data_IF_850050321917
#
_entry.id   IF_850050321917
#
_cell.length_a   1.000
_cell.length_b   1.000
_cell.length_c   1.000
_cell.angle_alpha   90.00
_cell.angle_beta   90.00
_cell.angle_gamma   90.00
#
_symmetry.space_group_name_H-M   'P 1'
#
loop_
_entity.id
_entity.type
_entity.pdbx_description
1 polymer ?
#
# COMPACT_ATOMS: atom_id res chain seq x y z
N UNK A 1 -3.56 -51.40 9.90
CA UNK A 1 -3.73 -51.04 8.49
C UNK A 1 -4.22 -50.58 7.17
N UNK A 2 -5.35 -51.46 7.22
CA UNK A 2 -6.49 -51.55 5.94
C UNK A 2 -7.39 -50.36 6.43
N UNK A 3 -7.85 -50.24 7.54
CA UNK A 3 -8.21 -49.12 7.97
C UNK A 3 -7.81 -47.66 7.62
N UNK A 4 -6.56 -47.39 8.44
CA UNK A 4 -5.61 -46.36 8.56
C UNK A 4 -5.37 -46.06 6.98
N UNK A 5 -5.23 -47.17 6.03
CA UNK A 5 -5.06 -46.30 4.07
C UNK A 5 -6.15 -46.03 3.89
N UNK A 6 -7.54 -46.84 4.29
CA UNK A 6 -8.92 -45.87 3.67
C UNK A 6 -9.05 -44.79 4.45
N UNK A 7 -8.75 -44.87 5.29
CA UNK A 7 -9.11 -42.84 5.46
C UNK A 7 -8.25 -42.25 5.49
N UNK A 8 -6.56 -42.37 4.61
CA UNK A 8 -5.98 -41.65 4.29
C UNK A 8 -6.65 -41.63 3.00
N UNK A 9 -6.86 -42.46 2.05
CA UNK A 9 -7.75 -42.09 0.87
C UNK A 9 -8.70 -41.41 0.66
N UNK A 10 -9.74 -41.65 1.74
CA UNK A 10 -11.12 -40.65 1.82
C UNK A 10 -10.27 -39.31 2.35
N UNK A 11 -9.72 -39.09 2.71
CA UNK A 11 -9.04 -37.91 3.27
C UNK A 11 -8.18 -37.09 1.91
N UNK A 12 -7.53 -38.06 1.04
CA UNK A 12 -6.61 -37.19 -0.38
C UNK A 12 -8.12 -37.14 -1.23
N UNK A 13 -9.23 -38.03 -1.17
CA UNK A 13 -10.28 -37.14 -2.08
C UNK A 13 -10.60 -36.43 -1.94
N UNK A 14 -11.46 -36.08 -0.17
CA UNK A 14 -11.58 -34.52 -0.11
C UNK A 14 -10.98 -33.80 0.03
N UNK A 15 -9.48 -33.45 -0.16
CA UNK A 15 -8.71 -32.37 -0.54
C UNK A 15 -9.13 -32.07 -1.88
N UNK A 16 -8.93 -33.19 -2.64
CA UNK A 16 -8.71 -32.89 -4.26
C UNK A 16 -10.16 -32.47 -4.75
N UNK A 17 -11.33 -33.42 -3.89
CA UNK A 17 -12.59 -32.39 -4.57
C UNK A 17 -12.57 -30.95 -3.66
N UNK A 18 -12.31 -30.65 -2.74
CA UNK A 18 -12.55 -29.67 -2.40
C UNK A 18 -11.69 -28.55 -2.93
N UNK A 19 -10.31 -28.81 -3.44
CA UNK A 19 -9.17 -28.09 -4.53
C UNK A 19 -9.97 -27.29 -5.70
N UNK A 20 -10.33 -28.90 -6.24
CA UNK A 20 -11.31 -28.98 -7.36
C UNK A 20 -12.13 -27.53 -7.33
N UNK A 21 -13.08 -28.09 -6.28
CA UNK A 21 -14.82 -26.87 -6.06
C UNK A 21 -13.52 -25.63 -5.99
N UNK A 22 -13.04 -25.28 -5.10
CA UNK A 22 -12.67 -23.93 -5.19
C UNK A 22 -11.91 -23.49 -6.44
N UNK A 23 -11.41 -24.46 -7.02
CA UNK A 23 -10.78 -23.77 -8.09
C UNK A 23 -11.27 -23.41 -9.44
N UNK A 24 -12.02 -24.93 -9.41
CA UNK A 24 -13.46 -24.09 -10.65
C UNK A 24 -14.68 -23.42 -10.62
N UNK A 25 -14.52 -22.82 -8.86
CA UNK A 25 -15.63 -21.93 -8.72
C UNK A 25 -14.81 -20.11 -8.31
N UNK A 26 -14.10 -20.34 -7.95
CA UNK A 26 -13.28 -18.75 -7.43
C UNK A 26 -12.00 -18.80 -7.96
N UNK A 27 -11.67 -19.53 -8.72
CA UNK A 27 -10.24 -18.74 -9.97
C UNK A 27 -11.22 -17.79 -10.83
N UNK A 28 -10.22 -16.48 -10.37
CA UNK A 28 -10.39 -15.16 -11.19
C UNK A 28 -9.18 -14.72 -12.31
N UNK A 29 -9.22 -15.39 -13.59
CA UNK A 29 -8.13 -14.53 -14.33
C UNK A 29 -7.63 -13.28 -13.94
N UNK A 30 -6.37 -12.78 -14.94
CA UNK A 30 -5.89 -11.83 -14.86
C UNK A 30 -6.54 -10.34 -15.81
N UNK A 31 -6.95 -9.67 -15.31
CA UNK A 31 -7.68 -8.71 -16.20
C UNK A 31 -6.96 -7.45 -16.77
N UNK A 32 -6.47 -7.84 -18.15
CA UNK A 32 -5.81 -6.07 -19.03
C UNK A 32 -6.08 -4.97 -18.48
N UNK A 33 -5.38 -4.68 -18.47
CA UNK A 33 -5.38 -3.08 -17.77
C UNK A 33 -6.20 -2.29 -18.54
N UNK A 34 -7.03 -2.54 -19.74
CA UNK A 34 -7.83 -1.64 -20.86
C UNK A 34 -9.35 -1.96 -20.01
N UNK A 35 -9.32 -3.13 -19.38
CA UNK A 35 -10.92 -3.66 -18.95
C UNK A 35 -10.87 -2.49 -17.15
N UNK A 36 -10.04 -2.15 -17.35
CA UNK A 36 -9.66 -1.56 -15.59
C UNK A 36 -9.90 0.06 -16.13
N UNK A 37 -9.69 0.02 -16.88
CA UNK A 37 -9.03 1.94 -16.79
C UNK A 37 -10.06 2.96 -17.16
N UNK A 38 -10.98 2.16 -17.72
CA UNK A 38 -12.46 2.64 -17.89
C UNK A 38 -13.30 3.04 -16.26
N UNK A 39 -13.22 2.24 -15.42
CA UNK A 39 -13.63 2.63 -14.23
C UNK A 39 -13.01 3.11 -13.31
N UNK A 40 -11.35 2.85 -13.14
CA UNK A 40 -10.75 3.13 -12.45
C UNK A 40 -9.41 4.19 -13.31
N UNK A 41 -9.68 4.88 -13.95
CA UNK A 41 -8.57 5.51 -14.46
C UNK A 41 -9.69 7.08 -15.43
N UNK A 42 -10.59 7.12 -14.27
CA UNK A 42 -11.59 8.73 -14.61
C UNK A 42 -10.53 9.46 -14.31
N UNK A 43 -10.70 11.17 -15.13
CA UNK A 43 -10.22 12.32 -14.97
C UNK A 43 -9.75 12.54 -13.79
N UNK A 44 -8.89 13.16 -13.21
CA UNK A 44 -7.95 13.96 -13.78
C UNK A 44 -6.87 12.55 -13.66
N UNK A 45 -7.18 11.29 -14.30
CA UNK A 45 -6.14 9.66 -14.08
C UNK A 45 -5.16 10.23 -15.52
N UNK A 46 -4.03 10.28 -15.38
CA UNK A 46 -3.11 10.27 -16.39
C UNK A 46 -1.90 9.01 -15.84
N UNK A 47 -1.40 9.02 -17.62
CA UNK A 47 0.24 7.44 -17.36
C UNK A 47 1.20 8.57 -17.84
N UNK A 48 1.68 8.24 -17.29
CA UNK A 48 3.36 8.96 -17.28
C UNK A 48 4.46 7.69 -17.94
N UNK A 49 5.44 7.58 -19.01
CA UNK A 49 6.51 6.50 -18.59
C UNK A 49 7.88 6.67 -17.87
N UNK A 50 7.50 5.94 -17.07
CA UNK A 50 8.63 5.89 -15.97
C UNK A 50 9.49 4.51 -15.57
N UNK A 51 10.54 4.47 -16.05
CA UNK A 51 11.42 3.29 -15.76
C UNK A 51 11.13 1.80 -16.68
N UNK A 52 10.24 1.96 -18.15
CA UNK A 52 9.90 1.46 -18.96
C UNK A 52 8.28 1.10 -18.21
N UNK A 53 7.40 1.19 -17.65
CA UNK A 53 5.95 1.25 -16.78
C UNK A 53 5.61 2.53 -17.09
N UNK A 54 4.34 2.44 -17.50
CA UNK A 54 3.43 3.36 -17.63
C UNK A 54 2.60 3.52 -16.17
N UNK A 55 2.91 4.30 -15.72
CA UNK A 55 2.89 4.84 -14.57
C UNK A 55 1.52 5.45 -14.26
N UNK A 56 0.24 5.17 -13.96
CA UNK A 56 -0.90 5.75 -13.59
C UNK A 56 -0.69 6.52 -12.18
N UNK A 57 -1.09 7.99 -12.98
CA UNK A 57 -0.97 9.08 -11.58
C UNK A 57 -2.12 9.85 -11.44
N UNK A 58 -2.24 10.36 -10.51
CA UNK A 58 -3.14 11.91 -10.61
C UNK A 58 -2.50 13.43 -9.77
N UNK A 59 -2.73 14.45 -10.71
CA UNK A 59 -1.88 15.78 -10.33
C UNK A 59 -2.61 16.53 -9.89
N UNK A 60 -3.04 16.58 -8.88
CA UNK A 60 -4.33 18.17 -8.62
C UNK A 60 -4.00 18.84 -7.63
N UNK A 61 -4.77 20.12 -7.97
CA UNK A 61 -4.37 21.37 -7.02
C UNK A 61 -3.80 22.18 -8.08
N UNK A 62 -3.17 23.32 -7.63
CA UNK A 62 -2.26 24.30 -8.33
C UNK A 62 -1.02 24.27 -8.31
N UNK A 63 -0.63 24.08 -9.68
CA UNK A 63 0.75 23.28 -10.32
C UNK A 63 1.81 24.76 -9.92
N UNK A 64 1.61 25.64 -8.92
CA UNK A 64 2.66 27.01 -9.13
C UNK A 64 3.24 26.64 -7.82
N UNK A 65 2.66 25.40 -6.60
CA UNK A 65 3.08 25.38 -5.55
C UNK A 65 4.42 24.78 -4.93
N UNK A 66 5.01 25.33 -4.81
CA UNK A 66 6.42 25.24 -4.60
C UNK A 66 7.06 23.90 -3.70
N UNK A 67 6.11 23.53 -3.13
CA UNK A 67 6.10 22.71 -1.68
C UNK A 67 5.30 21.44 -2.20
N UNK A 68 4.91 20.54 -3.39
CA UNK A 68 4.16 19.64 -3.65
C UNK A 68 4.06 18.61 -2.56
N UNK A 69 2.81 17.93 -2.56
CA UNK A 69 2.50 16.89 -1.81
C UNK A 69 2.26 15.36 -2.19
N UNK A 70 3.45 14.42 -1.94
CA UNK A 70 3.27 13.40 -2.70
C UNK A 70 2.63 12.10 -1.80
N UNK A 71 1.36 11.75 -2.15
CA UNK A 71 1.53 10.38 -1.30
C UNK A 71 1.04 9.02 -2.05
N UNK A 72 1.61 8.73 -1.18
CA UNK A 72 2.03 6.67 -1.45
C UNK A 72 1.07 5.73 -0.83
N UNK A 73 0.33 5.34 -1.41
CA UNK A 73 -0.17 3.78 -0.94
C UNK A 73 0.51 2.40 -0.09
N UNK A 74 -0.41 1.84 0.56
CA UNK A 74 -0.10 0.77 1.31
C UNK A 74 0.33 -0.42 -0.13
N UNK A 75 0.59 -1.77 0.96
CA UNK A 75 0.46 -2.98 -0.10
C UNK A 75 -0.92 -3.14 -0.69
N UNK A 76 -1.23 -3.60 -2.00
CA UNK A 76 -2.46 -3.92 -2.48
C UNK A 76 -3.64 -3.18 -2.49
N UNK A 77 -3.06 -2.20 -2.09
CA UNK A 77 -3.90 -0.41 -2.52
C UNK A 77 -3.88 0.25 -3.85
N UNK A 78 -4.10 0.98 -3.78
CA UNK A 78 -4.07 2.13 -5.15
C UNK A 78 -3.55 3.29 -4.61
N UNK A 79 -3.71 4.83 -6.11
CA UNK A 79 -3.51 5.59 -5.45
C UNK A 79 -4.94 6.38 -4.90
N UNK A 80 -6.27 5.85 -4.72
CA UNK A 80 -7.66 5.94 -5.15
C UNK A 80 -8.16 5.84 -3.16
N UNK A 81 -6.70 5.31 -2.25
CA UNK A 81 -6.53 5.04 -1.02
C UNK A 81 -6.63 6.72 -0.36
N UNK A 82 -5.87 7.87 -1.21
CA UNK A 82 -6.05 8.80 -0.83
C UNK A 82 -7.21 10.04 -1.48
N UNK A 83 -8.36 9.59 -2.16
CA UNK A 83 -8.97 10.21 -2.62
C UNK A 83 -9.51 11.56 -1.71
N UNK A 84 -10.20 11.16 -0.38
CA UNK A 84 -10.57 12.28 0.58
C UNK A 84 -9.74 12.51 1.25
N UNK A 85 -8.31 12.44 1.15
CA UNK A 85 -7.27 13.72 1.62
C UNK A 85 -6.41 14.36 0.36
N UNK A 86 -6.82 14.08 -0.92
CA UNK A 86 -6.84 14.85 -1.87
C UNK A 86 -7.89 15.98 -2.05
N UNK A 87 -9.20 15.73 -2.21
CA UNK A 87 -10.40 16.65 -1.83
C UNK A 87 -10.37 17.77 -0.76
N UNK A 88 -9.78 17.55 0.26
CA UNK A 88 -9.25 18.83 0.85
C UNK A 88 -7.64 19.50 0.62
N UNK A 89 -6.73 19.16 0.28
CA UNK A 89 -5.48 19.01 0.47
C UNK A 89 -5.17 19.64 -1.24
N UNK A 90 -6.19 19.22 -2.17
CA UNK A 90 -6.02 20.22 -3.35
C UNK A 90 -6.46 21.67 -3.26
N UNK A 91 -7.30 21.90 -2.87
CA UNK A 91 -7.56 23.01 -2.78
C UNK A 91 -6.35 24.23 -2.65
N UNK A 92 -5.04 24.14 -1.95
CA UNK A 92 -3.99 24.88 -1.28
C UNK A 92 -3.31 24.61 -1.70
N UNK A 93 -3.01 23.05 -2.11
CA UNK A 93 -1.39 22.32 -2.38
C UNK A 93 -1.28 21.65 -3.70
N UNK A 94 -0.60 21.44 -4.51
CA UNK A 94 0.06 20.61 -5.41
C UNK A 94 -0.20 19.14 -4.79
N UNK A 95 -1.12 18.29 -5.45
CA UNK A 95 -1.36 17.18 -4.67
C UNK A 95 -0.98 15.96 -5.72
N UNK A 96 0.33 15.56 -5.71
CA UNK A 96 0.72 14.42 -6.77
C UNK A 96 0.79 12.79 -5.89
N UNK A 97 -0.38 11.81 -6.89
CA UNK A 97 -0.28 10.64 -6.34
C UNK A 97 -0.43 9.52 -7.07
N UNK A 98 0.48 8.49 -7.42
CA UNK A 98 0.38 7.87 -8.38
C UNK A 98 0.20 5.99 -7.65
N UNK A 99 0.06 5.22 -8.23
CA UNK A 99 -0.49 3.47 -8.06
C UNK A 99 1.49 2.94 -8.51
N UNK A 100 2.07 2.64 -7.06
CA UNK A 100 3.73 2.27 -7.03
C UNK A 100 3.30 0.79 -8.16
N UNK A 101 4.73 0.63 -8.41
CA UNK A 101 4.97 -0.85 -8.98
C UNK A 101 4.51 -1.99 -8.22
N UNK A 102 4.00 -2.97 -9.22
CA UNK A 102 3.37 -4.30 -8.92
C UNK A 102 2.03 -4.04 -8.14
N UNK A 103 1.38 -2.95 -8.38
CA UNK A 103 -0.17 -2.61 -8.16
C UNK A 103 -0.78 -1.33 -8.60
N UNK A 104 -2.30 -0.96 -8.50
CA UNK A 104 -2.99 -0.60 -9.36
C UNK A 104 -3.05 -0.66 -10.63
N UNK A 105 -3.32 0.51 -11.73
CA UNK A 105 -3.10 0.51 -12.88
C UNK A 105 -1.58 0.08 -13.46
N UNK A 106 -0.70 0.70 -12.48
CA UNK A 106 0.80 0.52 -13.10
C UNK A 106 1.29 -0.76 -13.37
N UNK A 107 0.67 -1.16 -12.29
CA UNK A 107 1.22 -2.97 -12.69
C UNK A 107 2.61 -3.25 -12.36
N UNK A 108 3.18 -4.70 -13.08
CA UNK A 108 4.29 -4.58 -13.15
C UNK A 108 5.79 -4.31 -13.22
N UNK A 109 6.49 -4.20 -12.79
CA UNK A 109 8.20 -2.96 -12.93
C UNK A 109 8.70 -4.47 -13.97
N UNK A 110 9.18 -3.76 -15.25
CA UNK A 110 9.28 -4.70 -16.11
C UNK A 110 10.64 -5.68 -15.99
N UNK A 111 11.46 -5.40 -15.45
CA UNK A 111 12.68 -5.97 -15.00
C UNK A 111 12.33 -6.46 -13.22
N UNK A 112 11.24 -6.26 -13.18
CA UNK A 112 10.57 -7.24 -12.00
C UNK A 112 11.32 -6.73 -10.53
N UNK A 113 11.71 -5.24 -10.47
CA UNK A 113 12.60 -4.51 -9.35
C UNK A 113 11.66 -4.31 -7.85
N UNK A 114 11.71 -4.88 -7.04
CA UNK A 114 10.73 -4.22 -5.86
C UNK A 114 11.57 -4.63 -4.28
N UNK A 115 13.06 -4.04 -4.75
CA UNK A 115 13.59 -3.55 -3.27
C UNK A 115 12.73 -2.52 -2.91
N UNK A 116 13.33 -1.93 -1.91
CA UNK A 116 12.55 -0.59 -0.57
C UNK A 116 13.21 0.28 -1.72
N UNK A 117 14.76 0.22 -2.00
CA UNK A 117 15.26 1.08 -2.98
C UNK A 117 14.71 1.42 -4.11
N UNK A 118 14.26 0.42 -5.14
CA UNK A 118 13.52 0.70 -6.41
C UNK A 118 12.34 1.35 -5.99
N UNK A 119 11.79 1.08 -5.20
CA UNK A 119 10.62 2.57 -4.47
C UNK A 119 11.14 3.52 -5.08
N UNK A 120 12.24 3.92 -3.51
CA UNK A 120 12.14 5.33 -3.82
C UNK A 120 13.03 5.45 -4.94
N UNK A 121 13.86 5.35 -5.63
CA UNK A 121 13.78 5.49 -6.77
C UNK A 121 12.87 5.68 -7.84
N UNK A 122 11.97 5.15 -7.95
CA UNK A 122 10.66 5.10 -8.91
C UNK A 122 10.34 6.54 -8.15
N UNK A 123 9.72 6.74 -6.59
CA UNK A 123 9.57 8.10 -6.56
C UNK A 123 9.99 9.30 -6.75
N UNK A 124 11.60 9.24 -6.85
CA UNK A 124 12.52 10.19 -7.22
C UNK A 124 12.49 10.40 -9.03
N UNK A 125 12.26 9.49 -9.60
CA UNK A 125 12.42 9.63 -11.13
C UNK A 125 10.16 10.32 -11.49
N UNK A 126 9.72 10.25 -10.55
CA UNK A 126 8.37 10.61 -10.83
C UNK A 126 8.75 12.16 -10.51
N UNK A 127 9.07 12.33 -9.00
CA UNK A 127 9.20 13.94 -9.07
C UNK A 127 10.36 14.66 -10.52
N UNK A 128 11.28 13.56 -10.87
CA UNK A 128 11.63 14.38 -11.96
C UNK A 128 11.11 14.66 -13.14
N UNK A 129 10.44 13.62 -13.63
CA UNK A 129 9.84 13.93 -14.97
C UNK A 129 8.57 14.62 -14.58
N UNK A 130 7.84 15.32 -13.29
CA UNK A 130 7.05 16.26 -13.20
C UNK A 130 7.54 17.45 -12.58
N UNK A 131 8.85 17.99 -13.18
CA UNK A 131 9.51 19.09 -12.09
C UNK A 131 9.44 19.10 -11.15
N UNK A 132 9.50 18.24 -10.13
CA UNK A 132 9.36 18.75 -8.79
C UNK A 132 11.05 18.27 -8.38
N UNK A 133 11.55 19.59 -7.86
CA UNK A 133 12.23 19.37 -7.20
C UNK A 133 12.64 18.62 -5.44
N UNK A 134 11.74 19.34 -4.56
CA UNK A 134 11.54 19.17 -3.16
C UNK A 134 10.05 18.57 -3.14
N UNK A 135 9.44 17.83 -2.27
CA UNK A 135 8.25 17.86 -2.12
C UNK A 135 7.78 17.16 -0.52
N UNK A 136 6.94 17.34 -0.13
CA UNK A 136 6.32 16.50 0.77
C UNK A 136 6.15 15.28 0.67
N UNK A 137 6.37 14.04 1.70
CA UNK A 137 5.85 12.72 1.21
C UNK A 137 5.04 12.16 1.93
N UNK A 138 3.90 11.54 2.06
CA UNK A 138 2.95 11.08 2.68
C UNK A 138 2.97 9.68 2.40
N UNK A 139 2.94 8.48 3.12
CA UNK A 139 2.48 7.39 2.99
C UNK A 139 2.11 6.58 4.18
N UNK A 140 1.54 5.45 3.64
CA UNK A 140 0.51 4.70 4.42
C UNK A 140 1.53 3.17 4.02
N UNK A 141 1.74 2.82 5.56
CA UNK A 141 2.11 1.61 5.30
C UNK A 141 3.35 1.06 4.70
N UNK A 142 3.57 0.64 3.41
CA UNK A 142 4.69 0.38 2.29
C UNK A 142 4.84 1.72 2.04
N UNK A 143 3.91 2.55 1.76
CA UNK A 143 4.46 4.02 0.93
C UNK A 143 4.51 4.88 2.12
N UNK A 144 4.50 4.12 3.49
CA UNK A 144 4.89 4.98 4.62
C UNK A 144 6.73 3.87 4.74
N UNK A 145 6.87 3.05 4.26
CA UNK A 145 8.58 2.49 4.66
C UNK A 145 9.18 3.12 2.90
N UNK A 146 8.33 3.37 1.86
CA UNK A 146 8.93 3.88 0.57
C UNK A 146 9.59 5.47 1.03
N UNK A 147 8.65 5.94 1.70
CA UNK A 147 8.68 7.43 1.88
C UNK A 147 9.61 7.84 2.90
N UNK A 148 10.14 7.05 3.83
CA UNK A 148 10.95 7.35 4.81
C UNK A 148 12.96 6.35 4.57
N UNK A 149 12.40 5.69 3.62
CA UNK A 149 13.50 5.33 2.72
C UNK A 149 14.09 5.91 2.21
N UNK A 150 12.77 6.60 1.16
CA UNK A 150 13.47 8.07 0.11
C UNK A 150 14.16 9.11 0.58
N UNK A 151 13.71 9.75 1.96
CA UNK A 151 14.15 10.64 3.03
C UNK A 151 15.36 10.67 3.50
N UNK A 152 15.92 9.02 3.89
CA UNK A 152 17.25 8.54 3.90
C UNK A 152 18.31 8.43 2.64
N UNK A 153 17.64 8.18 1.65
CA UNK A 153 18.51 7.73 0.28
C UNK A 153 18.81 9.00 -0.46
N UNK A 154 17.95 10.17 0.19
CA UNK A 154 17.69 10.98 -1.15
C UNK A 154 17.16 12.67 -0.06
N UNK A 155 17.75 12.75 1.14
CA UNK A 155 17.40 13.87 1.94
C UNK A 155 17.58 15.23 1.34
N UNK A 156 17.70 15.22 0.35
CA UNK A 156 17.40 16.83 -0.10
C UNK A 156 16.06 16.88 -0.97
N UNK A 157 15.62 15.82 -1.25
CA UNK A 157 14.57 15.84 -2.04
C UNK A 157 13.07 15.64 -1.26
N UNK A 158 13.41 15.33 -0.21
CA UNK A 158 12.54 15.43 0.89
C UNK A 158 12.23 16.28 1.93
N UNK A 159 11.57 17.03 1.63
CA UNK A 159 10.97 18.54 2.82
C UNK A 159 10.42 18.17 4.32
N UNK A 160 9.38 17.31 4.23
CA UNK A 160 8.81 17.16 5.42
C UNK A 160 8.16 15.71 5.05
N UNK A 161 8.16 14.67 6.34
CA UNK A 161 7.52 13.17 6.42
C UNK A 161 6.11 13.28 6.75
N UNK A 162 5.23 12.48 6.15
CA UNK A 162 3.77 12.12 6.99
C UNK A 162 3.93 10.43 6.88
N UNK A 163 4.46 9.80 7.84
CA UNK A 163 4.21 8.69 8.05
C UNK A 163 3.05 7.89 8.82
N UNK A 164 2.12 7.10 7.95
CA UNK A 164 0.67 7.07 8.40
C UNK A 164 0.60 5.18 8.56
N UNK A 165 0.47 4.90 9.70
CA UNK A 165 0.65 3.67 9.94
C UNK A 165 2.19 2.75 9.04
N UNK A 166 3.31 2.86 9.23
CA UNK A 166 3.73 3.08 8.48
C UNK A 166 4.86 2.17 8.64
N UNK A 167 5.41 0.86 7.48
CA UNK A 167 6.23 -0.21 7.95
C UNK A 167 7.40 0.28 8.15
N UNK A 168 8.73 -1.25 7.91
CA UNK A 168 9.76 -0.71 7.58
C UNK A 168 10.45 -1.49 8.69
N UNK A 169 9.96 -1.26 10.04
CA UNK A 169 10.97 -2.24 11.01
C UNK A 169 10.29 -3.72 11.47
N UNK A 170 11.18 -4.99 11.77
CA UNK A 170 10.43 -5.68 12.28
C UNK A 170 9.13 -5.69 13.17
N UNK A 171 8.04 -6.36 13.30
CA UNK A 171 6.93 -6.68 13.95
C UNK A 171 6.26 -7.67 14.12
N UNK A 172 5.46 -8.29 15.04
CA UNK A 172 4.75 -9.43 14.86
C UNK A 172 3.35 -8.38 14.72
N UNK A 173 2.16 -9.77 13.57
CA UNK A 173 1.15 -8.91 13.30
C UNK A 173 0.28 -9.79 14.14
N UNK A 174 -0.80 -8.95 14.96
CA UNK A 174 -1.77 -9.86 15.69
C UNK A 174 -3.01 -10.24 14.29
N UNK A 175 -3.17 -10.07 13.13
CA UNK A 175 -4.05 -10.21 11.70
C UNK A 175 -3.17 -10.02 10.52
N UNK A 176 -3.53 -11.14 9.83
CA UNK A 176 -2.66 -11.04 8.25
C UNK A 176 -3.78 -11.21 7.59
N UNK A 177 -3.88 -10.54 6.60
CA UNK A 177 -5.19 -10.65 5.05
C UNK A 177 -4.32 -11.86 4.71
N UNK A 178 -5.34 -12.58 4.60
CA UNK A 178 -5.25 -14.14 3.81
C UNK A 178 -4.24 -13.96 2.32
N UNK A 179 -4.66 -12.85 1.71
CA UNK A 179 -3.95 -13.07 0.51
C UNK A 179 -2.40 -12.77 0.93
N UNK A 180 -1.70 -12.04 1.64
CA UNK A 180 -0.64 -11.70 2.05
C UNK A 180 0.00 -13.23 2.65
N UNK A 181 -0.17 -14.33 3.57
CA UNK A 181 -0.13 -15.18 3.82
C UNK A 181 -0.13 -15.84 2.30
N UNK A 182 -1.07 -16.11 1.76
CA UNK A 182 -1.18 -16.97 0.28
C UNK A 182 0.34 -16.63 -0.56
N UNK A 183 0.81 -15.26 -0.50
CA UNK A 183 1.73 -14.86 -2.04
C UNK A 183 3.12 -14.57 -0.94
N UNK A 184 3.07 -15.02 0.33
CA UNK A 184 4.20 -15.02 1.06
C UNK A 184 4.95 -16.74 1.01
N UNK A 185 4.08 -17.43 0.72
CA UNK A 185 4.03 -19.05 0.73
C UNK A 185 4.80 -19.42 -0.54
N UNK A 186 6.10 -20.50 -0.39
CA UNK A 186 6.24 -20.66 -1.79
C UNK A 186 5.11 -21.80 -2.03
N UNK A 187 4.60 -22.78 -1.45
CA UNK A 187 3.95 -23.70 -2.24
C UNK A 187 2.30 -22.84 -2.53
N UNK A 188 1.99 -22.10 -1.53
CA UNK A 188 0.16 -21.53 -1.26
C UNK A 188 0.14 -20.63 -3.03
N UNK A 189 1.32 -20.13 -3.16
CA UNK A 189 1.42 -18.85 -4.16
C UNK A 189 0.70 -19.37 -5.42
N UNK A 190 1.25 -20.74 -5.91
CA UNK A 190 1.31 -21.56 -7.03
C UNK A 190 -0.09 -22.34 -7.23
N UNK A 191 -0.42 -22.82 -5.79
CA UNK A 191 -1.87 -23.54 -5.81
C UNK A 191 -2.56 -22.64 -5.57
N UNK A 192 -2.67 -21.38 -4.90
CA UNK A 192 -3.90 -20.79 -4.52
C UNK A 192 -3.83 -19.53 -5.84
N UNK A 193 -2.82 -18.79 -6.20
CA UNK A 193 -2.58 -17.48 -6.16
C UNK A 193 -3.34 -16.94 -7.26
N UNK A 194 -4.39 -17.77 -7.76
CA UNK A 194 -5.48 -17.20 -8.44
C UNK A 194 -7.29 -17.65 -8.36
N UNK A 195 -6.93 -18.19 -6.94
CA UNK A 195 -8.11 -18.19 -6.31
C UNK A 195 -8.29 -17.23 -5.55
N UNK A 196 -9.38 -16.13 -5.82
CA UNK A 196 -9.51 -15.35 -5.13
C UNK A 196 -10.99 -14.59 -5.10
N UNK A 197 -11.78 -15.03 -4.19
CA UNK A 197 -13.14 -15.09 -3.52
C UNK A 197 -13.45 -13.47 -3.33
N UNK A 198 -14.29 -12.84 -3.51
CA UNK A 198 -14.60 -11.63 -3.13
C UNK A 198 -14.82 -11.21 -1.61
N UNK A 199 -15.67 -12.26 -1.58
CA UNK A 199 -15.50 -12.24 -0.11
C UNK A 199 -14.23 -12.35 0.98
N UNK A 200 -13.69 -12.81 1.02
CA UNK A 200 -12.13 -13.23 1.15
C UNK A 200 -11.52 -11.35 1.38
N UNK A 201 -11.46 -11.05 -0.02
CA UNK A 201 -11.05 -9.61 -0.31
C UNK A 201 -11.89 -8.59 0.50
N UNK A 202 -13.37 -8.53 0.66
CA UNK A 202 -13.72 -7.55 1.88
C UNK A 202 -13.04 -8.17 3.31
N UNK A 203 -13.14 -9.45 3.54
CA UNK A 203 -12.62 -9.71 4.32
C UNK A 203 -11.08 -9.41 5.22
N UNK A 204 -10.55 -9.92 4.07
CA UNK A 204 -9.08 -8.79 4.03
C UNK A 204 -9.00 -7.07 3.90
N UNK A 205 -10.01 -6.52 3.72
CA UNK A 205 -10.11 -5.24 3.93
C UNK A 205 -10.82 -4.84 5.68
N UNK A 206 -11.58 -5.75 6.43
CA UNK A 206 -11.95 -6.39 7.47
C UNK A 206 -11.22 -6.03 8.37
N UNK A 207 -9.52 -6.89 7.95
CA UNK A 207 -8.36 -6.85 8.64
C UNK A 207 -7.27 -6.00 8.93
N UNK A 208 -7.70 -4.79 8.25
CA UNK A 208 -7.15 -3.56 8.20
C UNK A 208 -7.57 -1.96 8.67
N UNK A 209 -9.00 -2.50 8.79
CA UNK A 209 -10.01 -1.57 9.44
C UNK A 209 -10.06 -1.58 10.41
N UNK A 210 -10.70 -0.57 11.22
CA UNK A 210 -11.19 -0.27 13.10
C UNK A 210 -12.40 -0.82 13.13
N UNK A 211 -13.34 -0.18 11.38
CA UNK A 211 -14.55 -0.58 11.99
C UNK A 211 -15.43 -0.90 10.53
N UNK A 212 -15.31 -2.33 10.21
CA UNK A 212 -15.58 -2.83 9.18
C UNK A 212 -17.17 -2.67 8.52
N UNK A 213 -17.82 -1.72 9.43
CA UNK A 213 -19.05 -1.25 8.76
C UNK A 213 -18.77 -0.27 8.17
N UNK A 214 -17.45 0.53 7.96
CA UNK A 214 -17.27 1.86 6.75
C UNK A 214 -16.83 0.97 5.70
N UNK A 215 -16.92 -0.78 5.21
CA UNK A 215 -16.63 -0.98 3.82
C UNK A 215 -17.76 -1.37 2.87
N UNK A 216 -17.59 -0.16 1.92
CA UNK A 216 -18.19 -0.16 1.23
C UNK A 216 -18.41 -1.48 -0.10
N UNK A 217 -19.30 -1.85 -0.49
CA UNK A 217 -19.11 -2.52 -1.87
C UNK A 217 -18.14 -2.33 -2.93
N UNK A 218 -17.87 -0.76 -3.66
CA UNK A 218 -17.20 -0.24 -4.33
C UNK A 218 -16.00 -0.10 -3.52
N UNK A 219 -15.44 0.03 -2.25
CA UNK A 219 -14.26 -0.50 -1.82
C UNK A 219 -13.99 -1.88 -2.20
N UNK A 220 -14.47 -2.87 -1.77
CA UNK A 220 -14.13 -4.29 -2.17
C UNK A 220 -14.10 -4.62 -3.29
N UNK A 221 -14.82 -4.06 -4.77
CA UNK A 221 -14.64 -3.90 -5.66
C UNK A 221 -13.41 -3.56 -6.35
N UNK A 222 -12.90 -1.99 -6.09
CA UNK A 222 -11.64 -1.41 -6.04
C UNK A 222 -10.64 -2.43 -5.65
N UNK A 223 -10.75 -2.72 -4.36
CA UNK A 223 -9.74 -3.88 -4.42
C UNK A 223 -9.54 -5.12 -4.95
N UNK A 224 -10.60 -5.60 -5.26
CA UNK A 224 -10.81 -6.74 -5.78
C UNK A 224 -10.00 -6.72 -7.60
N UNK A 225 -11.09 -5.71 -8.01
CA UNK A 225 -10.26 -5.36 -9.55
C UNK A 225 -8.89 -4.95 -9.63
N UNK A 226 -8.71 -4.32 -9.03
CA UNK A 226 -7.01 -3.47 -9.31
C UNK A 226 -6.26 -5.07 -9.00
N UNK A 227 -6.44 -5.50 -7.63
CA UNK A 227 -5.54 -6.78 -7.45
C UNK A 227 -5.79 -7.66 -8.43
N UNK A 228 -6.42 -7.90 -9.31
CA UNK A 228 -6.47 -9.04 -10.84
C UNK A 228 -6.18 -8.10 -11.73
N UNK A 229 -5.26 -7.14 -11.65
CA UNK A 229 -4.90 -6.50 -13.16
C UNK A 229 -4.05 -7.18 -13.12
N UNK A 230 -3.20 -7.62 -14.43
CA UNK A 230 -2.54 -8.92 -15.35
C UNK A 230 -1.27 -8.64 -14.61
N UNK A 231 -0.45 -9.21 -13.78
CA UNK A 231 0.89 -9.41 -13.37
C UNK A 231 0.83 -9.05 -11.92
N UNK A 232 -0.17 -8.35 -11.68
CA UNK A 232 -0.11 -7.79 -9.65
C UNK A 232 0.26 -8.46 -8.92
N UNK A 233 -0.71 -9.91 -9.01
CA UNK A 233 -0.44 -10.79 -8.39
C UNK A 233 0.84 -11.54 -7.83
N UNK A 234 1.80 -11.90 -9.13
CA UNK A 234 3.10 -12.41 -9.45
C UNK A 234 4.28 -11.38 -8.71
N UNK A 235 3.76 -9.66 -8.74
CA UNK A 235 4.72 -8.88 -8.49
C UNK A 235 4.17 -8.88 -6.92
N UNK A 236 3.40 -8.79 -6.89
CA UNK A 236 2.86 -9.17 -5.00
C UNK A 236 3.70 -10.03 -3.98
N UNK A 237 3.80 -11.38 -4.68
CA UNK A 237 4.68 -12.05 -4.27
C UNK A 237 6.50 -11.99 -4.41
N UNK A 238 6.48 -11.47 -5.55
CA UNK A 238 7.97 -11.33 -5.58
C UNK A 238 8.18 -9.98 -4.50
N UNK A 239 7.62 -9.19 -4.41
CA UNK A 239 7.85 -8.04 -3.53
C UNK A 239 7.87 -8.52 -1.95
N UNK A 240 7.45 -9.53 -1.38
CA UNK A 240 7.01 -10.07 -0.36
C UNK A 240 8.53 -10.97 -0.21
N UNK A 241 9.42 -10.86 -0.91
CA UNK A 241 10.90 -12.10 -0.98
C UNK A 241 12.15 -10.52 -1.27
N UNK A 242 11.36 -9.37 -1.82
CA UNK A 242 12.74 -8.13 -1.95
C UNK A 242 12.14 -7.24 -1.13
N UNK A 243 11.37 -6.92 -0.74
CA UNK A 243 11.03 -6.04 0.35
C UNK A 243 10.98 -6.34 2.09
N UNK A 244 12.13 -6.54 2.48
CA UNK A 244 11.64 -7.14 4.01
C UNK A 244 12.05 -5.97 4.66
N UNK A 245 11.41 -6.45 6.10
CA UNK A 245 11.26 -5.31 7.23
C UNK A 245 12.55 -5.46 7.58
N UNK A 246 13.13 -4.42 8.37
CA UNK A 246 14.63 -4.03 8.79
C UNK A 246 15.38 -3.35 8.05
N UNK A 247 15.04 -3.64 6.55
CA UNK A 247 16.06 -2.74 5.64
C UNK A 247 16.19 -1.06 5.88
N UNK A 248 17.25 -0.87 6.20
CA UNK A 248 17.53 0.71 6.40
C UNK A 248 17.01 1.19 7.67
N UNK A 249 16.18 0.30 8.76
CA UNK A 249 15.85 0.55 9.91
C UNK A 249 17.13 1.01 10.94
N UNK A 250 18.22 1.11 10.61
CA UNK A 250 19.38 1.40 11.24
C UNK A 250 19.86 2.91 10.51
N UNK A 251 18.84 3.33 10.29
CA UNK A 251 19.03 4.50 9.27
C UNK A 251 18.44 5.05 9.95
N UNK A 252 17.08 5.02 9.74
CA UNK A 252 16.25 5.99 10.77
C UNK A 252 16.10 7.11 11.59
N UNK A 253 17.55 6.95 12.80
CA UNK A 253 18.22 8.38 13.16
C UNK A 253 18.89 9.27 12.23
N UNK A 254 19.09 9.12 11.43
CA UNK A 254 19.33 9.80 10.29
C UNK A 254 18.64 11.20 9.70
N UNK A 255 17.28 10.60 9.57
CA UNK A 255 16.35 11.58 9.50
C UNK A 255 15.89 12.82 9.57
N UNK A 256 16.05 13.99 9.12
CA UNK A 256 16.46 15.34 9.73
C UNK A 256 14.99 15.84 9.33
N UNK A 257 14.40 15.24 8.32
CA UNK A 257 12.95 16.30 8.27
C UNK A 257 12.36 16.14 9.44
N UNK A 258 11.36 17.59 9.33
CA UNK A 258 9.84 17.38 10.49
C UNK A 258 9.03 15.95 10.56
N UNK A 259 8.35 15.39 10.83
CA UNK A 259 8.01 14.20 10.99
C UNK A 259 6.62 13.81 11.46
N UNK A 260 5.77 13.95 10.58
CA UNK A 260 4.51 13.42 11.57
C UNK A 260 4.49 12.28 11.58
N UNK A 261 4.19 11.03 12.70
CA UNK A 261 3.55 10.20 12.61
C UNK A 261 2.56 9.75 13.00
N UNK A 262 1.77 9.14 12.15
CA UNK A 262 -0.08 9.40 12.54
C UNK A 262 -0.37 7.48 12.84
N UNK A 263 -1.25 7.20 13.75
CA UNK A 263 -1.51 5.60 13.94
C UNK A 263 -2.86 5.30 14.32
N UNK A 264 -3.46 4.55 13.63
CA UNK A 264 -4.52 3.95 13.88
C UNK A 264 -4.59 3.02 15.44
N UNK A 265 -5.47 3.24 16.25
CA UNK A 265 -5.13 2.39 17.72
C UNK A 265 -5.59 1.25 17.34
N UNK A 266 -6.59 1.01 16.40
CA UNK A 266 -7.15 -0.63 15.66
C UNK A 266 -6.08 -0.93 15.08
N UNK A 267 -5.02 -0.68 14.83
CA UNK A 267 -4.23 -1.49 13.90
C UNK A 267 -3.60 -2.33 14.14
N UNK A 268 -4.27 -3.88 13.69
CA UNK A 268 -3.76 -5.22 14.09
C UNK A 268 -2.83 -5.93 13.04
N UNK A 269 -2.31 -5.18 11.92
CA UNK A 269 -1.32 -5.18 10.85
C UNK A 269 -0.09 -5.09 11.66
N UNK A 270 0.24 -4.01 11.72
CA UNK A 270 1.17 -2.95 12.04
C UNK A 270 1.17 -2.59 13.76
N UNK A 271 1.76 -3.07 14.61
CA UNK A 271 1.06 -2.82 16.02
C UNK A 271 1.56 -1.61 16.14
N UNK A 272 1.13 -0.16 16.98
CA UNK A 272 1.88 0.80 17.36
C UNK A 272 2.74 1.05 18.21
N UNK A 273 3.45 -0.28 18.48
CA UNK A 273 4.54 -0.05 19.02
C UNK A 273 5.24 0.59 18.41
N UNK A 274 5.63 -0.14 17.00
CA UNK A 274 6.14 0.49 15.47
C UNK A 274 6.18 2.20 15.20
N UNK A 275 5.34 2.73 15.40
CA UNK A 275 4.91 3.89 15.06
C UNK A 275 5.15 4.74 16.72
N UNK A 276 5.38 4.16 17.95
CA UNK A 276 6.65 4.54 19.02
C UNK A 276 7.89 4.93 18.96
N UNK A 277 8.49 3.50 18.31
CA UNK A 277 9.62 3.42 17.71
C UNK A 277 10.36 4.38 17.32
N UNK A 278 9.13 4.91 15.93
CA UNK A 278 9.38 5.58 14.84
C UNK A 278 9.73 7.05 15.36
N UNK A 279 9.04 7.43 16.67
CA UNK A 279 8.60 8.55 17.66
C UNK A 279 10.05 8.64 18.20
N UNK A 280 10.91 7.60 19.14
CA UNK A 280 11.80 7.88 19.63
C UNK A 280 12.88 8.03 18.49
N UNK A 281 13.08 7.14 17.20
CA UNK A 281 14.24 7.47 16.38
C UNK A 281 14.48 8.44 15.87
N UNK A 282 13.12 9.41 15.42
CA UNK A 282 13.20 10.57 14.59
C UNK A 282 13.70 11.38 15.35
N UNK A 283 14.48 11.89 15.39
CA UNK A 283 14.66 13.06 16.47
C UNK A 283 13.47 14.40 16.16
N UNK A 284 13.05 14.64 15.00
CA UNK A 284 12.10 15.54 14.60
C UNK A 284 10.81 15.28 14.72
N UNK A 285 10.38 14.83 15.56
CA UNK A 285 8.46 13.70 15.09
C UNK A 285 8.15 14.23 15.64
N UNK A 286 6.44 14.29 15.41
CA UNK A 286 5.39 14.20 16.23
C UNK A 286 4.64 12.95 16.12
N UNK A 287 3.92 12.47 17.11
CA UNK A 287 3.05 10.98 17.17
C UNK A 287 1.64 11.60 17.28
N UNK A 288 0.99 11.13 16.61
CA UNK A 288 -0.82 11.04 16.91
C UNK A 288 -1.33 10.14 16.71
N UNK A 289 -2.42 9.77 17.11
CA UNK A 289 -3.15 8.36 17.56
C UNK A 289 -4.55 9.08 16.95
N UNK A 290 -5.07 7.93 16.28
CA UNK A 290 -6.89 7.65 15.70
C UNK A 290 -7.34 6.77 16.76
N UNK A 291 -8.19 7.22 17.35
CA UNK A 291 -9.15 5.88 18.05
C UNK A 291 -10.24 5.38 17.49
N UNK A 292 -10.28 3.99 17.45
CA UNK A 292 -11.33 3.54 16.56
C UNK A 292 -10.95 3.23 14.83
N UNK A 293 -9.79 3.65 14.46
CA UNK A 293 -9.33 3.78 13.37
C UNK A 293 -7.84 2.33 13.13
N UNK A 294 -8.12 1.73 11.83
CA UNK A 294 -7.31 0.55 11.96
C UNK A 294 -6.05 0.92 10.99
N UNK A 295 -5.66 0.09 10.54
CA UNK A 295 -4.35 0.24 9.31
C UNK A 295 -4.37 1.24 8.17
N UNK A 296 -5.30 1.55 7.93
CA UNK A 296 -5.60 2.66 6.98
C UNK A 296 -6.42 3.76 7.03
N UNK A 297 -6.28 4.85 8.34
CA UNK A 297 -6.76 6.12 8.86
C UNK A 297 -7.07 6.51 7.96
N UNK A 298 -6.17 7.11 7.42
CA UNK A 298 -6.51 7.69 5.73
C UNK A 298 -7.99 7.75 4.82
N UNK A 299 -7.83 6.13 4.66
CA UNK A 299 -9.11 5.91 4.14
C UNK A 299 -10.43 5.59 5.00
N UNK A 300 -10.10 5.14 6.07
CA UNK A 300 -11.65 4.85 6.56
C UNK A 300 -11.79 6.56 7.51
N UNK A 301 -11.44 7.05 7.89
CA UNK A 301 -12.05 8.71 8.29
C UNK A 301 -10.44 9.47 7.83
N UNK A 302 -11.02 9.94 6.31
CA UNK A 302 -10.23 11.19 5.92
C UNK A 302 -10.54 12.34 6.52
N UNK A 303 -11.07 12.73 6.72
CA UNK A 303 -11.60 13.88 7.49
C UNK A 303 -10.82 14.49 8.65
N UNK A 304 -10.90 13.67 9.32
CA UNK A 304 -10.24 13.61 11.05
C UNK A 304 -8.84 13.80 11.12
N UNK A 305 -8.48 12.78 10.03
CA UNK A 305 -6.79 12.27 9.76
C UNK A 305 -6.02 13.67 8.71
N UNK A 306 -6.79 13.81 7.64
CA UNK A 306 -6.19 14.90 7.13
C UNK A 306 -6.45 16.19 7.63
N UNK A 307 -7.32 16.87 8.77
CA UNK A 307 -6.93 17.74 9.67
C UNK A 307 -5.85 17.79 10.44
N UNK A 308 -5.39 16.66 10.82
CA UNK A 308 -4.22 16.51 11.74
C UNK A 308 -3.19 17.03 10.74
N UNK A 309 -3.22 16.28 10.07
CA UNK A 309 -1.64 16.56 8.84
C UNK A 309 -1.51 17.99 8.57
N UNK A 310 -3.13 18.74 7.81
CA UNK A 310 -2.57 20.20 7.61
C UNK A 310 -1.99 20.90 8.55
N UNK A 311 -2.24 20.53 10.00
CA UNK A 311 -2.02 21.36 11.41
C UNK A 311 -0.29 21.16 11.16
N UNK A 312 0.18 20.12 10.66
CA UNK A 312 1.68 19.55 10.85
C UNK A 312 2.18 20.64 9.21
N UNK A 313 1.66 20.11 8.53
CA UNK A 313 2.05 21.00 6.81
C UNK A 313 2.19 22.81 6.89
N UNK A 314 1.28 23.04 7.77
CA UNK A 314 1.35 24.75 8.17
C UNK A 314 1.97 25.05 9.36
N UNK A 315 2.71 24.19 10.04
CA UNK A 315 3.32 24.52 10.84
C UNK A 315 5.31 24.57 10.88
N UNK A 316 5.86 25.74 10.62
CA UNK A 316 7.21 26.32 10.23
C UNK A 316 7.98 25.26 10.86
#
# INVERSE_FOLDING_TARGET
MKILFRLCWLLIVVVFGAYGYLHFTYTVPDRPVAELTERWAKPPSQFLSVSGMKVHFRDEGPKEDPLPIILLHGTSSSLHTWNGWTDVLSEHHRVLRFDMQGFGLTGPHPEAKYRIEDYADTLIKMMDALGIDTAIVAGNSLGGFVAWSAAVIYPKRIAKLVLVDASGYPYESQSVPIGFRISQSPVLKYLLGNIMPRSVVKSSIGNVYGNPDKITEDLVDRYFELNTREGNRAALAKRFVETKAGQLANRVGELTQPTLIMWGEQDRLIPISVGHRFNREIPNSQFITFKGLGHVPQEEDPQVTVDAAEKFLHSD
#
